data_IF_295457823043
#
_entry.id   IF_295457823043
#
_cell.length_a   1.000
_cell.length_b   1.000
_cell.length_c   1.000
_cell.angle_alpha   90.00
_cell.angle_beta   90.00
_cell.angle_gamma   90.00
#
_symmetry.space_group_name_H-M   'P 1'
#
loop_
_entity.id
_entity.type
_entity.pdbx_description
1 polymer ?
#
# COMPACT_ATOMS: atom_id res chain seq x y z
N UNK A 1 27.31 12.18 -15.30
CA UNK A 1 26.60 11.04 -14.23
C UNK A 1 24.83 11.32 -14.90
N UNK A 2 23.98 11.30 -16.14
CA UNK A 2 22.74 11.15 -16.07
C UNK A 2 21.74 11.25 -14.57
N UNK A 3 20.71 12.03 -14.60
CA UNK A 3 19.68 11.77 -13.38
C UNK A 3 18.76 11.07 -13.85
N UNK A 4 18.51 10.33 -14.88
CA UNK A 4 17.70 8.94 -15.40
C UNK A 4 18.38 8.52 -16.56
N UNK A 5 17.53 6.90 -16.83
CA UNK A 5 18.36 5.88 -17.91
C UNK A 5 18.57 6.28 -18.92
N UNK A 6 17.67 7.20 -19.47
CA UNK A 6 17.23 7.46 -21.20
C UNK A 6 16.96 9.23 -21.12
N UNK A 7 17.68 10.04 -21.99
CA UNK A 7 16.78 11.26 -22.49
C UNK A 7 15.41 11.48 -22.59
N UNK A 8 14.71 10.24 -23.07
CA UNK A 8 13.44 10.47 -23.22
C UNK A 8 12.54 10.62 -21.89
N UNK A 9 12.86 9.61 -21.04
CA UNK A 9 12.37 9.73 -19.14
C UNK A 9 12.86 11.35 -19.02
N UNK A 10 13.77 11.54 -18.97
CA UNK A 10 14.09 13.42 -18.86
C UNK A 10 12.91 14.30 -19.10
N UNK A 11 12.79 14.34 -20.76
CA UNK A 11 12.10 14.73 -21.51
C UNK A 11 10.69 14.42 -21.28
N UNK A 12 9.95 13.46 -21.01
CA UNK A 12 8.71 13.20 -20.36
C UNK A 12 8.78 13.55 -18.40
N UNK A 13 9.42 13.66 -17.79
CA UNK A 13 9.51 14.28 -16.59
C UNK A 13 9.19 16.13 -16.79
N UNK A 14 10.40 16.50 -17.26
CA UNK A 14 10.06 18.01 -17.65
C UNK A 14 8.59 18.35 -18.12
N UNK A 15 7.88 17.56 -19.11
CA UNK A 15 6.34 17.80 -19.62
C UNK A 15 5.02 17.67 -18.73
N UNK A 16 5.60 16.66 -17.31
CA UNK A 16 4.68 16.18 -16.29
C UNK A 16 4.67 17.59 -15.49
N UNK A 17 5.46 18.32 -15.49
CA UNK A 17 6.02 19.35 -14.55
C UNK A 17 6.14 20.64 -14.83
N UNK A 18 4.53 20.97 -14.92
CA UNK A 18 4.34 22.48 -15.49
C UNK A 18 4.26 23.47 -13.80
N UNK A 19 4.22 23.00 -12.74
CA UNK A 19 4.11 23.43 -11.67
C UNK A 19 5.08 23.20 -10.45
N UNK A 20 5.70 24.45 -10.04
CA UNK A 20 6.69 24.38 -9.17
C UNK A 20 7.82 23.79 -9.07
N UNK A 21 9.07 23.97 -9.73
CA UNK A 21 10.29 24.09 -9.55
C UNK A 21 11.35 24.99 -9.01
N UNK A 22 11.03 25.36 -7.60
CA UNK A 22 11.80 26.58 -7.11
C UNK A 22 12.68 26.04 -6.08
N UNK A 23 13.03 24.83 -6.05
CA UNK A 23 14.19 24.42 -4.88
C UNK A 23 15.38 23.08 -5.54
N UNK A 24 17.04 24.08 -5.34
CA UNK A 24 17.88 22.97 -6.13
C UNK A 24 17.97 21.61 -5.10
N UNK A 25 17.03 21.28 -4.72
CA UNK A 25 17.18 19.79 -3.51
C UNK A 25 17.10 18.80 -4.65
N UNK A 26 17.45 18.83 -5.46
CA UNK A 26 16.62 17.41 -6.07
C UNK A 26 18.38 16.82 -6.24
N UNK A 27 19.34 17.31 -6.73
CA UNK A 27 20.81 17.00 -7.12
C UNK A 27 21.60 16.48 -5.40
N UNK A 28 21.30 17.42 -4.58
CA UNK A 28 21.57 16.74 -3.32
C UNK A 28 20.91 15.59 -2.70
N UNK A 29 19.58 15.59 -2.84
CA UNK A 29 19.03 14.50 -2.22
C UNK A 29 19.15 13.20 -3.05
N UNK A 30 19.13 13.40 -4.43
CA UNK A 30 19.68 12.16 -5.74
C UNK A 30 21.30 11.96 -5.53
N UNK A 31 22.57 12.44 -4.43
CA UNK A 31 23.57 11.56 -3.95
C UNK A 31 23.21 11.44 -2.74
N UNK A 32 22.66 11.62 -2.28
CA UNK A 32 22.19 10.86 -0.83
C UNK A 32 22.22 9.51 -1.24
N UNK A 33 21.06 9.27 -1.85
CA UNK A 33 20.78 7.87 -2.35
C UNK A 33 22.01 6.89 -3.25
N UNK A 34 22.43 7.43 -4.10
CA UNK A 34 23.70 7.17 -4.76
C UNK A 34 24.69 6.37 -3.32
N UNK A 35 25.41 7.62 -2.70
CA UNK A 35 26.06 7.39 -1.53
C UNK A 35 25.39 6.22 -0.23
N UNK A 36 24.37 5.52 -0.43
CA UNK A 36 23.37 4.60 0.28
C UNK A 36 23.50 3.58 -0.44
N UNK A 37 23.85 3.61 -1.58
CA UNK A 37 23.98 2.34 -2.87
C UNK A 37 22.60 2.40 -3.43
N UNK A 38 21.59 2.78 -3.48
CA UNK A 38 20.30 2.46 -3.74
C UNK A 38 20.68 2.41 -5.12
N UNK A 39 20.10 1.13 -5.55
CA UNK A 39 20.06 1.05 -7.26
C UNK A 39 19.71 1.87 -8.28
N UNK A 40 20.68 2.43 -9.14
CA UNK A 40 20.14 3.59 -10.20
C UNK A 40 18.43 3.32 -10.88
N UNK A 41 17.97 1.87 -10.75
CA UNK A 41 17.01 1.58 -11.54
C UNK A 41 15.83 2.34 -10.21
N UNK A 42 16.35 2.48 -8.88
CA UNK A 42 15.21 2.62 -7.72
C UNK A 42 15.00 3.99 -7.63
N UNK A 43 16.11 4.81 -8.01
CA UNK A 43 16.43 6.07 -8.52
C UNK A 43 15.76 6.92 -9.52
N UNK A 44 15.62 6.05 -10.55
CA UNK A 44 14.96 6.46 -11.65
C UNK A 44 13.53 6.68 -11.83
N UNK A 45 13.13 5.14 -10.92
CA UNK A 45 11.76 5.38 -10.17
C UNK A 45 11.19 6.90 -9.53
N UNK A 46 12.11 6.62 -8.61
CA UNK A 46 11.49 7.67 -7.45
C UNK A 46 11.52 9.38 -8.77
N UNK A 47 12.44 9.53 -9.02
CA UNK A 47 12.53 11.05 -10.13
C UNK A 47 11.21 10.87 -11.45
N UNK A 48 11.29 9.35 -11.76
CA UNK A 48 9.82 9.61 -12.97
C UNK A 48 8.63 9.76 -12.47
N UNK A 49 8.69 8.65 -11.05
CA UNK A 49 6.97 8.75 -10.45
C UNK A 49 6.45 9.81 -9.31
N UNK A 50 7.78 10.19 -8.72
CA UNK A 50 7.37 10.47 -7.07
C UNK A 50 8.11 11.61 -7.43
N UNK A 51 8.57 12.70 -7.93
CA UNK A 51 9.50 14.04 -7.98
C UNK A 51 8.88 14.77 -6.89
N UNK A 52 7.96 14.71 -6.10
CA UNK A 52 7.20 15.51 -4.57
C UNK A 52 8.56 15.23 -4.07
N UNK A 53 8.90 14.11 -4.10
CA UNK A 53 10.17 13.25 -3.19
C UNK A 53 11.20 14.31 -3.28
N UNK A 54 11.85 13.58 -4.84
CA UNK A 54 13.50 14.43 -5.02
C UNK A 54 13.20 15.72 -4.99
N UNK A 55 12.46 17.13 -4.79
CA UNK A 55 12.50 17.88 -4.62
C UNK A 55 11.96 18.37 -3.29
N UNK A 56 11.67 17.30 -2.42
CA UNK A 56 11.71 17.78 -0.82
C UNK A 56 13.02 18.25 -0.12
N UNK A 57 12.60 19.35 0.65
CA UNK A 57 13.66 20.25 1.17
C UNK A 57 14.71 19.38 1.70
N UNK A 58 16.48 19.34 0.77
CA UNK A 58 16.85 18.56 1.80
C UNK A 58 17.39 17.89 2.86
N UNK A 59 16.71 18.92 4.35
CA UNK A 59 17.20 18.31 5.57
C UNK A 59 15.89 17.64 5.84
N UNK A 60 15.00 17.85 5.15
CA UNK A 60 13.73 16.23 5.46
C UNK A 60 14.04 15.55 5.36
N UNK A 61 14.19 15.43 3.90
CA UNK A 61 14.96 14.06 2.76
C UNK A 61 15.76 13.34 3.65
N UNK A 62 16.78 14.12 4.09
CA UNK A 62 17.67 13.63 4.90
C UNK A 62 17.63 12.82 6.30
N UNK A 63 16.07 13.29 7.05
CA UNK A 63 15.91 13.29 7.70
C UNK A 63 15.02 11.71 7.84
N UNK A 64 14.23 11.47 6.49
CA UNK A 64 12.97 10.94 5.89
C UNK A 64 13.98 9.41 6.16
N UNK A 65 15.04 9.72 5.23
CA UNK A 65 16.02 8.43 5.20
C UNK A 65 17.09 7.79 6.01
N UNK A 66 16.91 8.68 7.12
CA UNK A 66 17.36 8.25 8.23
C UNK A 66 16.49 7.61 9.24
N UNK A 67 15.03 7.90 8.92
CA UNK A 67 13.93 7.62 9.95
C UNK A 67 13.97 5.52 9.12
N UNK A 68 14.06 5.81 8.00
CA UNK A 68 13.44 4.69 6.92
C UNK A 68 14.66 3.45 7.52
N UNK A 69 16.12 3.95 7.55
CA UNK A 69 16.98 3.20 7.29
C UNK A 69 16.73 2.90 8.73
N UNK A 70 16.49 3.64 10.04
CA UNK A 70 16.16 2.64 11.50
C UNK A 70 14.95 2.26 11.42
N UNK A 71 13.57 2.01 10.48
CA UNK A 71 12.73 0.81 10.52
C UNK A 71 13.80 -0.23 9.75
N UNK A 72 14.90 -0.21 9.56
CA UNK A 72 15.50 -1.76 9.02
C UNK A 72 15.26 -1.74 7.63
N UNK A 73 14.96 -0.71 6.66
CA UNK A 73 14.77 -1.09 4.97
C UNK A 73 15.87 -0.76 4.01
N UNK A 74 16.04 -1.72 3.87
CA UNK A 74 17.55 -1.83 3.05
C UNK A 74 17.77 -1.04 2.18
N UNK A 75 18.57 0.27 1.89
CA UNK A 75 18.79 1.19 0.46
C UNK A 75 18.82 0.28 -1.00
N UNK A 76 19.00 -1.49 -1.00
CA UNK A 76 19.43 -2.27 -2.38
C UNK A 76 18.17 -2.43 -2.39
N UNK A 77 16.89 -2.39 -1.56
CA UNK A 77 15.55 -3.05 -2.07
C UNK A 77 14.86 -1.97 -2.92
N UNK A 78 14.10 -2.43 -3.68
CA UNK A 78 13.25 -1.60 -4.38
C UNK A 78 12.17 -0.70 -3.56
N UNK A 79 11.65 -1.23 -2.40
CA UNK A 79 10.87 -0.82 -1.60
C UNK A 79 10.86 0.51 -0.65
N UNK A 80 12.75 0.43 -0.70
CA UNK A 80 13.54 1.54 0.00
C UNK A 80 13.00 2.64 -0.75
N UNK A 81 12.53 3.41 -1.30
CA UNK A 81 12.06 4.49 -2.18
C UNK A 81 10.75 4.51 -1.80
N UNK A 82 9.87 3.64 -1.99
CA UNK A 82 8.67 3.65 -1.48
C UNK A 82 8.22 3.62 -0.08
N UNK A 83 8.89 3.30 1.04
CA UNK A 83 9.17 3.79 2.21
C UNK A 83 9.34 5.35 2.28
N UNK A 84 10.17 5.86 1.57
CA UNK A 84 10.36 7.10 2.07
C UNK A 84 9.76 7.81 0.95
N UNK A 85 9.01 7.42 -0.26
CA UNK A 85 7.73 7.91 -0.31
C UNK A 85 6.40 8.15 0.62
N UNK A 86 6.53 7.42 1.63
CA UNK A 86 5.56 6.91 2.83
C UNK A 86 6.19 8.23 4.20
N UNK A 87 7.29 8.22 4.08
CA UNK A 87 7.97 8.58 5.41
C UNK A 87 8.06 10.63 5.21
N UNK A 88 8.68 10.88 3.79
CA UNK A 88 8.35 11.80 3.42
C UNK A 88 7.19 12.84 3.81
N UNK A 89 5.75 12.46 3.37
CA UNK A 89 4.77 12.71 3.60
C UNK A 89 3.85 12.68 4.61
N UNK A 90 5.27 11.71 5.94
CA UNK A 90 4.18 11.76 7.57
C UNK A 90 5.49 12.81 8.57
N UNK A 91 4.14 12.71 9.60
CA UNK A 91 5.25 13.17 10.59
C UNK A 91 5.85 11.98 11.44
N UNK A 92 6.45 12.03 12.47
CA UNK A 92 6.80 11.16 13.31
C UNK A 92 5.54 11.12 14.57
N UNK A 93 4.56 11.72 14.74
CA UNK A 93 3.58 11.51 15.39
C UNK A 93 2.90 11.19 14.95
N UNK A 94 2.46 11.01 13.72
CA UNK A 94 1.60 10.35 12.72
C UNK A 94 1.80 9.25 12.59
N UNK A 95 3.44 8.67 12.15
CA UNK A 95 3.77 7.49 12.31
C UNK A 95 3.31 7.43 13.67
N UNK A 96 3.80 7.03 14.92
CA UNK A 96 3.61 6.87 16.06
C UNK A 96 1.86 6.65 16.58
N UNK A 97 1.11 7.65 16.08
CA UNK A 97 -0.19 7.05 16.69
C UNK A 97 -0.96 5.86 15.45
N UNK A 98 0.00 6.18 14.24
CA UNK A 98 -1.08 4.96 13.52
C UNK A 98 -0.14 3.82 13.49
N UNK A 99 0.95 3.49 14.37
CA UNK A 99 1.08 2.27 14.96
C UNK A 99 0.48 1.95 16.25
N UNK A 100 -0.26 3.05 17.61
CA UNK A 100 -0.91 2.61 18.35
C UNK A 100 -2.22 2.53 17.61
N UNK A 101 -2.72 2.87 16.69
CA UNK A 101 -3.93 2.51 16.07
C UNK A 101 -3.90 1.15 15.83
N UNK A 102 -3.06 0.54 14.82
CA UNK A 102 -2.81 -1.11 14.70
C UNK A 102 -2.80 -1.93 15.97
N UNK A 103 -1.66 -1.29 17.15
CA UNK A 103 -2.13 -2.09 17.84
C UNK A 103 -2.86 -2.48 18.76
N UNK A 104 -3.88 -1.47 18.95
CA UNK A 104 -5.67 -1.75 19.45
C UNK A 104 -6.07 -2.11 19.07
N UNK A 105 -5.20 -2.79 17.51
CA UNK A 105 -6.05 -4.14 16.71
C UNK A 105 -5.72 -4.75 17.13
N UNK A 106 -4.41 -5.17 17.55
CA UNK A 106 -3.48 -6.62 17.73
C UNK A 106 -2.17 -6.70 17.25
N UNK A 107 -1.72 -5.99 16.22
CA UNK A 107 -0.92 -5.81 15.90
C UNK A 107 0.55 -5.23 16.70
N UNK A 108 1.41 -5.72 17.15
CA UNK A 108 2.60 -5.32 17.60
C UNK A 108 3.31 -4.65 16.50
N UNK A 109 3.91 -3.67 17.33
CA UNK A 109 4.87 -2.72 17.09
C UNK A 109 6.14 -3.67 15.79
N UNK A 110 6.36 -4.82 16.46
CA UNK A 110 7.41 -5.52 15.61
C UNK A 110 6.97 -5.83 14.34
N UNK A 111 5.03 -6.01 14.13
CA UNK A 111 4.36 -6.65 13.17
C UNK A 111 4.04 -5.55 12.15
N UNK A 112 4.40 -4.36 12.99
CA UNK A 112 3.74 -3.41 12.06
C UNK A 112 5.21 -2.75 11.15
N UNK A 113 6.36 -2.87 11.53
CA UNK A 113 7.66 -2.22 10.91
C UNK A 113 7.84 -3.50 10.00
N UNK A 114 7.73 -5.18 9.98
CA UNK A 114 8.20 -5.98 9.25
C UNK A 114 7.05 -5.95 8.03
N UNK A 115 6.10 -5.16 8.35
CA UNK A 115 4.96 -5.47 7.34
C UNK A 115 5.41 -3.94 6.54
N UNK A 116 5.46 -2.78 7.24
CA UNK A 116 6.29 -1.87 6.40
C UNK A 116 7.80 -2.03 5.55
N UNK A 117 8.83 -2.78 6.15
CA UNK A 117 10.01 -2.99 4.96
C UNK A 117 9.48 -3.65 3.79
N UNK A 118 8.09 -4.56 4.27
CA UNK A 118 8.01 -5.56 2.93
C UNK A 118 7.12 -4.67 2.11
N UNK A 119 5.84 -3.72 2.40
CA UNK A 119 4.74 -2.99 2.22
C UNK A 119 4.24 -1.67 2.46
N UNK A 120 5.53 -0.56 2.40
CA UNK A 120 5.82 0.64 2.69
C UNK A 120 4.08 1.00 2.70
N UNK A 121 3.56 1.26 2.08
CA UNK A 121 2.44 1.74 1.43
C UNK A 121 1.52 1.77 2.59
N UNK A 122 1.03 0.33 2.90
CA UNK A 122 -0.23 0.41 3.60
C UNK A 122 -0.02 1.81 4.64
N UNK A 123 1.30 2.10 5.19
CA UNK A 123 1.35 3.22 5.91
C UNK A 123 0.59 5.03 5.94
N UNK A 124 0.60 4.73 4.49
CA UNK A 124 0.09 5.51 4.10
C UNK A 124 -1.53 5.78 3.82
N UNK A 125 -1.94 4.96 4.37
CA UNK A 125 -3.56 5.13 4.14
C UNK A 125 -4.02 5.92 5.69
N UNK A 126 -4.75 6.46 5.78
CA UNK A 126 -5.73 7.64 6.41
C UNK A 126 -5.69 6.69 7.60
N UNK A 127 -6.05 7.62 8.70
CA UNK A 127 -6.25 6.61 10.11
C UNK A 127 -7.85 6.43 10.47
N UNK A 128 -8.62 7.00 10.06
CA UNK A 128 -9.98 6.98 9.45
C UNK A 128 -10.08 5.81 8.50
N UNK A 129 -9.79 5.44 7.33
CA UNK A 129 -9.91 4.29 6.48
C UNK A 129 -9.06 3.25 7.36
N UNK A 130 -8.03 2.81 8.25
CA UNK A 130 -7.34 1.97 8.54
C UNK A 130 -8.64 1.84 9.37
N UNK A 131 -9.17 2.04 9.97
CA UNK A 131 -10.35 2.08 11.66
C UNK A 131 -11.15 1.45 11.08
N UNK A 132 -11.85 1.42 9.86
CA UNK A 132 -13.13 1.39 9.02
C UNK A 132 -12.75 -0.08 8.63
N UNK A 133 -11.59 0.11 7.64
CA UNK A 133 -11.26 -1.60 7.53
C UNK A 133 -11.25 -2.99 8.55
N UNK A 134 -10.50 -2.02 9.60
CA UNK A 134 -9.92 -3.24 10.34
C UNK A 134 -11.51 -3.40 10.95
N UNK A 135 -12.53 -2.74 12.02
CA UNK A 135 -13.46 -2.50 11.87
C UNK A 135 -14.28 -3.14 11.05
N UNK A 136 -14.70 -3.46 9.78
CA UNK A 136 -14.96 -4.53 8.79
C UNK A 136 -14.57 -5.57 8.96
N UNK A 137 -13.15 -6.16 9.06
CA UNK A 137 -12.38 -6.68 8.38
C UNK A 137 -12.35 -7.73 9.84
N UNK A 138 -12.66 -7.29 11.14
CA UNK A 138 -12.42 -7.84 12.79
C UNK A 138 -13.90 -8.13 12.79
N UNK A 139 -14.86 -7.18 13.31
CA UNK A 139 -16.09 -7.45 13.35
C UNK A 139 -16.80 -8.34 12.64
N UNK A 140 -17.19 -7.88 11.75
CA UNK A 140 -17.95 -7.97 10.69
C UNK A 140 -17.74 -9.70 10.07
N UNK A 141 -16.56 -9.81 9.54
CA UNK A 141 -15.87 -10.29 8.75
C UNK A 141 -15.20 -11.36 9.61
N UNK A 142 -15.03 -11.35 10.53
CA UNK A 142 -14.31 -12.64 11.71
C UNK A 142 -12.67 -12.83 11.19
N UNK A 143 -12.24 -12.09 10.39
CA UNK A 143 -10.48 -12.19 10.25
C UNK A 143 -10.13 -11.52 11.57
N UNK A 144 -9.14 -12.91 12.22
CA UNK A 144 -7.92 -12.23 12.57
C UNK A 144 -6.48 -11.48 12.32
N UNK A 145 -6.69 -10.67 13.40
CA UNK A 145 -5.51 -9.23 13.25
C UNK A 145 -4.23 -9.86 12.33
N UNK A 146 -3.71 -11.14 12.76
CA UNK A 146 -2.42 -11.68 11.98
C UNK A 146 -2.60 -11.99 10.39
N UNK A 147 -4.30 -12.74 10.34
CA UNK A 147 -4.54 -13.12 8.84
C UNK A 147 -4.20 -11.77 8.07
N UNK A 148 -4.76 -10.36 8.85
CA UNK A 148 -4.73 -9.27 8.06
C UNK A 148 -3.31 -8.72 7.91
N UNK A 149 -2.52 -8.78 8.64
CA UNK A 149 -0.98 -8.42 8.82
C UNK A 149 -0.33 -9.40 7.30
N UNK A 150 -1.17 -10.41 7.31
CA UNK A 150 -0.44 -11.24 6.17
C UNK A 150 -0.53 -10.33 5.10
N UNK A 151 -1.47 -9.40 4.89
CA UNK A 151 -1.83 -8.82 4.16
C UNK A 151 -1.86 -7.73 3.99
N UNK A 152 -1.07 -6.20 4.60
CA UNK A 152 -1.00 -5.31 5.53
C UNK A 152 -1.59 -4.13 3.57
N UNK A 153 -1.23 -4.94 2.66
CA UNK A 153 -1.48 -3.91 1.57
C UNK A 153 -3.37 -3.97 1.28
N UNK A 154 -3.76 -5.08 1.63
CA UNK A 154 -5.58 -4.56 1.68
C UNK A 154 -6.03 -3.52 2.01
N UNK A 155 -5.72 -2.69 2.64
CA UNK A 155 -5.54 -1.37 3.31
C UNK A 155 -5.26 0.17 2.58
N UNK A 156 -5.05 -0.18 1.43
CA UNK A 156 -4.93 0.32 -0.06
C UNK A 156 -5.87 0.49 -1.06
N UNK A 157 -6.66 -0.70 -0.51
CA UNK A 157 -7.80 -0.74 -1.83
C UNK A 157 -8.75 -0.13 -1.35
N UNK A 158 -9.87 -0.11 -2.42
CA UNK A 158 -11.30 0.68 -1.73
C UNK A 158 -12.29 -0.40 -1.07
N UNK A 159 -12.77 0.32 0.33
CA UNK A 159 -13.50 -0.35 1.01
C UNK A 159 -14.76 -0.88 0.08
N UNK A 160 -15.81 0.04 -0.24
CA UNK A 160 -16.62 0.04 -1.12
C UNK A 160 -16.48 -0.67 -2.28
N UNK A 161 -15.55 -0.24 -3.20
CA UNK A 161 -15.71 -1.30 -4.21
C UNK A 161 -14.70 -2.11 -4.65
N UNK A 162 -14.37 -2.79 -3.67
CA UNK A 162 -13.41 -4.00 -3.65
C UNK A 162 -13.49 -4.75 -2.29
N UNK A 163 -13.05 -4.07 -0.67
CA UNK A 163 -12.81 -5.16 0.53
C UNK A 163 -14.62 -5.83 0.55
N UNK A 164 -15.61 -4.90 0.51
CA UNK A 164 -16.72 -5.09 1.24
C UNK A 164 -17.19 -6.16 0.01
N UNK A 165 -17.47 -6.34 -1.19
CA UNK A 165 -18.22 -7.21 -2.07
C UNK A 165 -17.60 -8.36 -2.07
N UNK A 166 -16.12 -8.11 -2.19
CA UNK A 166 -15.17 -9.72 -2.21
C UNK A 166 -15.09 -10.18 -0.53
N UNK A 167 -15.13 -9.41 0.83
CA UNK A 167 -15.22 -10.19 1.84
C UNK A 167 -16.47 -11.03 1.74
N UNK A 168 -17.96 -10.02 1.41
CA UNK A 168 -19.37 -11.09 1.70
C UNK A 168 -19.10 -12.18 0.76
N UNK A 169 -18.80 -11.99 -0.39
CA UNK A 169 -18.94 -12.91 -1.74
C UNK A 169 -18.27 -14.27 -0.66
N UNK A 170 -16.86 -14.24 -0.25
CA UNK A 170 -16.45 -14.99 0.20
C UNK A 170 -16.58 -15.39 2.05
N UNK A 171 -17.06 -14.71 2.53
CA UNK A 171 -18.17 -14.82 3.62
C UNK A 171 -19.09 -16.18 3.65
N UNK A 172 -19.88 -15.97 2.34
CA UNK A 172 -21.03 -16.40 1.92
C UNK A 172 -20.74 -17.96 1.82
N UNK A 173 -19.46 -17.91 0.42
CA UNK A 173 -18.91 -19.07 0.30
C UNK A 173 -18.47 -20.15 1.19
N UNK A 174 -17.39 -19.53 2.32
CA UNK A 174 -17.55 -20.50 3.47
C UNK A 174 -18.28 -21.08 4.05
N UNK A 175 -19.26 -20.05 4.33
CA UNK A 175 -20.32 -20.45 5.83
C UNK A 175 -21.45 -21.49 4.62
N UNK A 176 -21.01 -21.89 3.67
CA UNK A 176 -21.42 -22.79 2.66
C UNK A 176 -20.69 -24.02 2.69
N UNK A 177 -19.44 -24.20 3.11
CA UNK A 177 -18.87 -25.21 2.65
C UNK A 177 -17.90 -25.20 1.10
N UNK A 178 -18.66 -24.30 0.34
CA UNK A 178 -18.14 -24.36 -1.39
C UNK A 178 -16.87 -23.82 -1.51
N UNK A 179 -15.91 -23.60 -0.58
CA UNK A 179 -14.24 -22.88 -0.34
C UNK A 179 -13.92 -23.24 0.65
N UNK A 180 -12.55 -23.29 0.42
CA UNK A 180 -11.34 -23.87 1.69
C UNK A 180 -11.71 -22.70 2.91
N UNK A 181 -12.33 -23.10 4.26
CA UNK A 181 -12.15 -22.15 5.14
C UNK A 181 -10.68 -21.44 5.31
N UNK A 182 -9.59 -21.84 4.66
CA UNK A 182 -8.20 -21.34 4.64
C UNK A 182 -7.97 -20.55 3.87
N UNK A 183 -8.68 -20.01 2.79
CA UNK A 183 -8.54 -19.20 1.75
C UNK A 183 -8.29 -17.80 2.56
N UNK A 184 -6.80 -17.01 2.33
CA UNK A 184 -6.44 -15.86 2.61
C UNK A 184 -6.58 -14.63 1.66
N UNK A 185 -7.21 -13.66 2.87
CA UNK A 185 -7.33 -12.19 2.11
C UNK A 185 -6.70 -12.10 0.95
N UNK A 186 -5.37 -12.14 0.66
CA UNK A 186 -4.60 -11.91 -0.22
C UNK A 186 -4.93 -12.94 -1.70
N UNK A 187 -5.28 -14.07 -2.05
CA UNK A 187 -5.69 -15.14 -2.92
C UNK A 187 -6.64 -14.08 -3.42
N UNK A 188 -7.83 -13.64 -3.02
CA UNK A 188 -8.66 -12.56 -3.76
C UNK A 188 -9.17 -11.06 -4.15
N UNK A 189 -8.08 -10.65 -2.91
CA UNK A 189 -8.24 -9.17 -3.36
C UNK A 189 -7.30 -8.48 -4.20
N UNK A 190 -6.59 -9.23 -4.36
CA UNK A 190 -5.94 -8.79 -5.77
C UNK A 190 -6.00 -9.18 -7.00
N UNK A 191 -7.39 -10.19 -6.89
CA UNK A 191 -7.84 -10.65 -8.56
C UNK A 191 -8.26 -9.38 -9.31
N UNK A 192 -8.09 -8.90 -10.45
CA UNK A 192 -9.17 -8.68 -11.57
C UNK A 192 -11.02 -8.83 -11.41
N UNK A 193 -11.63 -8.25 -11.32
CA UNK A 193 -12.86 -8.65 -11.03
C UNK A 193 -13.58 -9.66 -12.08
N UNK A 194 -13.01 -9.97 -13.74
CA UNK A 194 -13.61 -10.63 -14.46
C UNK A 194 -12.85 -11.98 -13.81
N UNK A 195 -11.65 -12.04 -12.81
CA UNK A 195 -11.26 -13.23 -12.28
C UNK A 195 -11.54 -13.49 -11.29
N UNK A 196 -12.13 -12.76 -10.23
CA UNK A 196 -13.07 -12.80 -8.93
C UNK A 196 -14.48 -13.82 -9.31
N UNK A 197 -15.21 -12.84 -10.34
CA UNK A 197 -16.43 -13.53 -10.57
C UNK A 197 -16.55 -14.73 -11.16
N UNK A 198 -15.28 -15.07 -12.19
CA UNK A 198 -15.27 -16.06 -12.91
C UNK A 198 -15.09 -17.21 -11.85
N UNK A 199 -14.58 -17.10 -10.57
CA UNK A 199 -13.76 -18.01 -9.74
C UNK A 199 -15.04 -18.29 -8.66
N UNK A 200 -15.19 -17.06 -8.08
CA UNK A 200 -15.91 -17.11 -7.17
C UNK A 200 -17.69 -16.25 -7.14
N UNK A 201 -17.97 -16.24 -7.61
CA UNK A 201 -19.43 -15.33 -8.26
C UNK A 201 -20.11 -16.74 -9.43
N UNK A 202 -19.66 -16.72 -10.69
CA UNK A 202 -20.53 -17.34 -11.82
C UNK A 202 -20.24 -18.76 -11.59
N UNK A 203 -19.18 -19.74 -10.68
CA UNK A 203 -20.00 -21.09 -10.10
C UNK A 203 -20.98 -21.26 -9.83
N UNK A 204 -21.40 -20.23 -8.40
CA UNK A 204 -22.15 -21.07 -7.78
C UNK A 204 -23.63 -20.15 -8.14
N UNK A 205 -23.67 -19.29 -8.73
CA UNK A 205 -25.01 -18.18 -9.19
C UNK A 205 -26.20 -18.90 -9.14
N UNK A 206 -26.31 -20.30 -9.85
CA UNK A 206 -27.26 -21.09 -9.97
C UNK A 206 -27.94 -21.85 -8.48
N UNK A 207 -26.99 -21.83 -7.45
CA UNK A 207 -27.25 -22.57 -5.91
C UNK A 207 -27.57 -21.36 -5.21
N UNK A 208 -26.68 -20.48 -5.62
CA UNK A 208 -27.12 -18.86 -4.79
C UNK A 208 -27.25 -17.97 -5.40
N UNK A 209 -28.68 -17.59 -6.62
CA UNK A 209 -28.92 -16.57 -6.97
C UNK A 209 -28.70 -14.99 -6.58
N UNK A 210 -28.84 -15.00 -5.47
CA UNK A 210 -28.26 -14.03 -4.60
C UNK A 210 -26.77 -13.20 -4.19
N UNK A 211 -26.18 -14.26 -5.07
CA UNK A 211 -24.84 -13.90 -4.93
C UNK A 211 -24.29 -12.45 -5.63
N UNK A 212 -24.94 -12.82 -6.71
CA UNK A 212 -24.05 -11.37 -7.80
C UNK A 212 -25.35 -10.39 -6.86
N UNK A 213 -26.29 -9.93 -6.56
CA UNK A 213 -26.77 -8.76 -5.65
C UNK A 213 -25.77 -8.74 -4.57
N UNK A 214 -25.54 -9.87 -3.60
CA UNK A 214 -24.28 -9.65 -2.27
C UNK A 214 -22.82 -8.92 -2.83
N UNK A 215 -22.76 -9.17 -4.24
CA UNK A 215 -21.21 -8.84 -5.13
C UNK A 215 -21.70 -7.22 -5.82
N UNK A 216 -22.96 -6.88 -6.23
CA UNK A 216 -22.97 -5.94 -6.76
C UNK A 216 -24.13 -4.65 -5.44
N UNK A 217 -24.94 -4.66 -4.21
CA UNK A 217 -25.20 -4.06 -3.39
C UNK A 217 -24.47 -3.19 -2.78
N UNK A 218 -23.01 -3.53 -2.92
CA UNK A 218 -22.12 -2.65 -2.21
C UNK A 218 -21.09 -2.10 -2.67
N UNK A 219 -21.32 -1.99 -4.46
CA UNK A 219 -20.98 -0.85 -5.58
C UNK A 219 -21.65 0.19 -5.56
N UNK A 220 -23.02 0.34 -5.22
CA UNK A 220 -24.14 1.34 -5.14
C UNK A 220 -23.56 2.39 -3.89
N UNK A 221 -22.67 3.62 -4.38
CA UNK A 221 -22.59 5.05 -3.94
C UNK A 221 -21.58 5.32 -4.27
#
# INVERSE_FOLDING_TARGET
RSLVHDDKEVVSVLKRWKYNFYTDSMVPNIEVLRNLGVPQRSISLLVTHFPNIAFTKHSRFVEAVNFVKEMGCDPLNSNFVLALLVIVGMSKETWELKLKIFERWGWSKDICILAFQKYPRYMATSEKKIQKIMSFLVNDMGYTPEDIARCPTILNRSMEKTIVPRSTVIKILKSRGLIKSSLSLHSFIWTTEKTFLKRYVTPFQKDLPLLLDAYKGQNSN
#
